data_IF_932234613716
#
_entry.id   IF_932234613716
#
_cell.length_a   1.000
_cell.length_b   1.000
_cell.length_c   1.000
_cell.angle_alpha   90.00
_cell.angle_beta   90.00
_cell.angle_gamma   90.00
#
_symmetry.space_group_name_H-M   'P 1'
#
loop_
_entity.id
_entity.type
_entity.pdbx_description
1 polymer ?
#
# COMPACT_ATOMS: atom_id res chain seq x y z
N UNK A 1 -13.58 -27.92 -0.02
CA UNK A 1 -13.36 -27.09 -1.44
C UNK A 1 -13.07 -25.42 -0.67
N UNK A 2 -11.62 -25.14 -1.11
CA UNK A 2 -11.18 -23.58 -0.77
C UNK A 2 -11.64 -22.98 -2.37
N UNK A 3 -12.96 -22.30 -2.31
CA UNK A 3 -12.99 -21.29 -3.41
C UNK A 3 -12.21 -20.19 -2.69
N UNK A 4 -10.99 -19.80 -4.17
CA UNK A 4 -10.40 -18.65 -4.11
C UNK A 4 -11.02 -17.59 -4.34
N UNK A 5 -11.00 -16.51 -3.71
CA UNK A 5 -11.76 -15.50 -3.38
C UNK A 5 -10.85 -14.35 -4.34
N UNK A 6 -10.84 -14.26 -5.42
CA UNK A 6 -9.89 -13.90 -6.59
C UNK A 6 -9.55 -12.33 -5.95
N UNK A 7 -11.11 -11.17 -5.65
CA UNK A 7 -10.92 -10.04 -5.41
C UNK A 7 -10.54 -9.96 -3.94
N UNK A 8 -10.02 -10.79 -2.67
CA UNK A 8 -9.35 -10.68 -1.44
C UNK A 8 -8.08 -11.05 -1.58
N UNK A 9 -7.80 -11.70 -2.66
CA UNK A 9 -5.97 -11.98 -2.95
C UNK A 9 -5.66 -10.78 -3.81
N UNK A 10 -6.03 -10.13 -4.84
CA UNK A 10 -6.23 -8.92 -5.71
C UNK A 10 -5.73 -7.64 -4.46
N UNK A 11 -6.54 -7.48 -3.66
CA UNK A 11 -6.68 -6.48 -2.57
C UNK A 11 -5.34 -6.19 -1.65
N UNK A 12 -5.23 -8.12 -1.25
CA UNK A 12 -4.06 -8.23 -0.17
C UNK A 12 -2.85 -7.79 -1.30
N UNK A 13 -2.92 -8.36 -2.25
CA UNK A 13 -1.72 -7.68 -3.40
C UNK A 13 -1.52 -6.05 -3.76
N UNK A 14 -2.41 -5.92 -3.68
CA UNK A 14 -2.48 -4.05 -3.91
C UNK A 14 -2.06 -4.01 -2.45
N UNK A 15 -2.08 -4.12 -1.30
CA UNK A 15 -1.58 -3.70 0.09
C UNK A 15 -0.27 -3.86 -0.02
N UNK A 16 -0.22 -5.42 0.04
CA UNK A 16 1.46 -5.28 0.14
C UNK A 16 2.26 -5.04 -0.83
N UNK A 17 1.67 -4.51 -2.35
CA UNK A 17 2.61 -3.29 -3.33
C UNK A 17 2.60 -2.31 -2.34
N UNK A 18 1.81 -1.58 -2.17
CA UNK A 18 2.10 -0.33 -1.71
C UNK A 18 2.44 -0.44 -0.40
N UNK A 19 2.40 -0.71 0.33
CA UNK A 19 4.05 -0.96 1.50
C UNK A 19 5.45 -1.07 1.74
N UNK A 20 5.56 -1.97 -0.03
CA UNK A 20 6.75 -2.10 -0.45
C UNK A 20 7.26 -0.65 -1.39
N UNK A 21 6.57 -0.32 -2.06
CA UNK A 21 6.59 1.39 -2.47
C UNK A 21 6.78 2.11 -1.38
N UNK A 22 6.09 2.15 -0.28
CA UNK A 22 6.50 3.14 0.68
C UNK A 22 7.83 2.54 1.25
N UNK A 23 8.08 1.58 1.70
CA UNK A 23 9.90 1.34 1.80
C UNK A 23 10.78 1.96 1.08
N UNK A 24 10.01 1.89 -0.55
CA UNK A 24 11.20 2.23 -1.18
C UNK A 24 11.07 3.89 -1.42
N UNK A 25 9.99 4.43 -1.22
CA UNK A 25 10.26 6.00 -1.04
C UNK A 25 11.44 6.54 -0.20
N UNK A 26 11.40 5.31 0.98
CA UNK A 26 12.34 6.26 1.97
C UNK A 26 13.55 5.95 1.99
N UNK A 27 13.92 4.40 1.18
CA UNK A 27 14.80 4.56 0.58
C UNK A 27 15.95 5.31 -0.46
N UNK A 28 14.33 5.71 -1.57
CA UNK A 28 14.90 7.13 -2.03
C UNK A 28 15.22 8.20 -1.42
N UNK A 29 14.62 8.45 -0.52
CA UNK A 29 14.87 10.16 0.60
C UNK A 29 16.27 9.83 1.39
N UNK A 30 16.93 8.77 1.63
CA UNK A 30 18.55 8.44 2.30
C UNK A 30 19.04 8.61 1.23
N UNK A 31 18.93 8.26 -0.29
CA UNK A 31 20.37 8.07 -1.40
C UNK A 31 20.44 9.37 -1.96
N UNK A 32 21.08 10.58 -1.24
CA UNK A 32 21.26 11.69 -1.69
C UNK A 32 22.49 12.16 -2.72
N UNK A 33 22.68 11.21 -3.17
CA UNK A 33 23.68 11.51 -4.69
C UNK A 33 23.34 12.59 -5.76
N UNK A 34 22.25 12.05 -5.77
CA UNK A 34 21.72 12.40 -7.11
C UNK A 34 20.12 13.40 -7.02
N UNK A 35 20.03 14.62 -5.92
CA UNK A 35 18.90 14.71 -5.67
C UNK A 35 17.62 14.94 -7.15
N UNK A 36 18.01 15.50 -8.05
CA UNK A 36 17.14 15.55 -8.95
C UNK A 36 16.10 14.48 -9.39
N UNK A 37 17.19 12.96 -9.69
CA UNK A 37 16.61 12.07 -10.22
C UNK A 37 15.34 10.93 -9.10
N UNK A 38 16.58 10.98 -7.51
CA UNK A 38 15.72 10.59 -6.40
C UNK A 38 14.92 11.39 -6.13
N UNK A 39 14.40 12.41 -5.99
CA UNK A 39 13.20 13.42 -5.76
C UNK A 39 11.94 12.77 -6.65
N UNK A 40 12.18 12.44 -7.96
CA UNK A 40 11.31 12.23 -8.59
C UNK A 40 11.27 10.19 -8.84
N UNK A 41 12.04 9.62 -8.18
CA UNK A 41 11.58 8.29 -7.64
C UNK A 41 10.80 8.52 -6.13
N UNK A 42 11.14 9.32 -5.32
CA UNK A 42 10.98 9.83 -3.87
C UNK A 42 9.00 9.61 -4.16
N UNK A 43 8.63 10.91 -5.26
CA UNK A 43 7.79 11.34 -5.57
C UNK A 43 6.78 10.15 -6.38
N UNK A 44 7.21 9.37 -7.17
CA UNK A 44 7.00 8.35 -7.80
C UNK A 44 6.18 6.95 -6.74
N UNK A 45 7.18 7.08 -5.80
CA UNK A 45 7.08 5.74 -4.77
C UNK A 45 6.06 6.21 -4.02
N UNK A 46 5.93 7.38 -3.19
CA UNK A 46 5.03 7.58 -2.69
C UNK A 46 3.58 7.99 -3.00
N UNK A 47 3.45 8.33 -4.73
CA UNK A 47 1.87 8.19 -5.20
C UNK A 47 1.44 7.12 -6.24
N UNK A 48 2.67 6.04 -5.88
CA UNK A 48 2.14 4.55 -6.04
C UNK A 48 1.67 3.92 -4.70
N UNK A 49 2.01 4.20 -3.66
CA UNK A 49 2.26 3.61 -1.96
C UNK A 49 0.48 3.97 -1.88
N UNK A 50 0.53 5.27 -2.23
CA UNK A 50 -1.13 5.32 -1.75
C UNK A 50 -2.44 5.02 -2.89
N UNK A 51 -1.78 4.88 -4.25
CA UNK A 51 -2.76 4.77 -5.83
C UNK A 51 -2.98 3.08 -4.72
N UNK A 52 -1.73 2.02 -4.95
CA UNK A 52 -2.21 0.84 -4.37
C UNK A 52 -2.78 0.59 -3.15
N UNK A 53 -2.60 1.21 -2.12
CA UNK A 53 -3.47 1.22 -1.42
C UNK A 53 -4.93 1.57 -1.30
N UNK A 54 -5.50 2.56 -2.37
CA UNK A 54 -6.37 2.71 -2.82
C UNK A 54 -7.15 1.97 -3.29
N UNK A 55 -6.47 0.84 -4.16
CA UNK A 55 -7.19 -0.23 -5.27
C UNK A 55 -6.85 -1.49 -4.40
N UNK A 56 -6.51 -1.44 -2.89
CA UNK A 56 -7.00 -2.30 -2.15
C UNK A 56 -8.10 -2.54 -1.73
N UNK A 57 -8.22 -0.71 -1.26
CA UNK A 57 -10.05 -0.53 -0.86
C UNK A 57 -10.76 -0.50 -1.46
N UNK A 58 -10.64 -0.58 -2.43
CA UNK A 58 -11.76 -0.33 -3.70
C UNK A 58 -12.17 -1.80 -4.25
N UNK A 59 -10.97 -2.83 -4.22
CA UNK A 59 -11.32 -4.51 -4.26
C UNK A 59 -12.02 -4.93 -3.14
N UNK A 60 -11.76 -4.75 -1.92
CA UNK A 60 -12.40 -5.17 -0.73
C UNK A 60 -13.63 -4.66 -0.64
N UNK A 61 -14.25 -3.13 -1.47
CA UNK A 61 -15.69 -3.17 -1.47
C UNK A 61 -16.37 -3.29 -2.42
N UNK A 62 -15.80 -3.68 -3.66
CA UNK A 62 -16.46 -4.64 -4.31
C UNK A 62 -16.53 -6.08 -4.14
N UNK A 63 -15.80 -6.39 -3.32
CA UNK A 63 -16.24 -7.64 -2.76
C UNK A 63 -17.52 -7.83 -1.70
N UNK A 64 -17.61 -6.74 -0.63
CA UNK A 64 -18.27 -6.87 0.20
C UNK A 64 -20.00 -6.32 -0.55
N UNK A 65 -20.37 -6.40 -1.85
CA UNK A 65 -21.25 -6.72 -2.27
C UNK A 65 -21.47 -8.35 -3.04
N UNK A 66 -20.66 -9.44 -2.88
CA UNK A 66 -20.55 -10.70 -3.34
C UNK A 66 -20.93 -11.15 -2.08
N UNK A 67 -22.18 -11.84 -1.24
CA UNK A 67 -22.77 -12.69 -0.18
C UNK A 67 -22.25 -13.81 0.10
N UNK A 68 -20.84 -13.76 -0.48
CA UNK A 68 -20.25 -15.33 0.53
C UNK A 68 -18.97 -14.84 0.84
N UNK A 69 -19.16 -14.23 2.67
CA UNK A 69 -17.42 -14.39 3.20
C UNK A 69 -17.12 -16.15 3.91
N UNK A 70 -16.21 -16.62 3.68
CA UNK A 70 -15.43 -17.37 4.49
C UNK A 70 -14.28 -17.10 5.52
N UNK A 71 -14.12 -17.69 6.30
CA UNK A 71 -13.59 -17.52 7.70
C UNK A 71 -11.84 -16.75 6.19
N UNK A 72 -11.58 -17.15 5.56
CA UNK A 72 -10.43 -17.07 5.15
C UNK A 72 -10.79 -15.68 4.65
N UNK A 73 -11.83 -14.79 4.18
CA UNK A 73 -12.02 -13.66 3.48
C UNK A 73 -12.24 -12.62 4.52
N UNK A 74 -12.11 -12.94 6.21
CA UNK A 74 -12.07 -12.17 7.24
C UNK A 74 -10.34 -12.21 7.33
N UNK A 75 -10.14 -12.88 7.44
CA UNK A 75 -8.21 -12.77 8.11
C UNK A 75 -7.75 -12.17 6.41
N UNK A 76 -8.03 -12.25 5.16
CA UNK A 76 -7.10 -11.56 4.10
C UNK A 76 -7.66 -9.76 4.17
N UNK A 77 -8.80 -9.76 5.24
CA UNK A 77 -9.38 -8.60 4.70
C UNK A 77 -8.33 -7.69 5.68
N UNK A 78 -8.91 -8.65 6.85
CA UNK A 78 -7.98 -7.79 8.11
C UNK A 78 -6.56 -7.62 7.95
N UNK A 79 -6.08 -8.38 7.26
CA UNK A 79 -4.31 -7.99 6.96
C UNK A 79 -4.31 -7.23 6.14
N UNK A 80 -4.75 -7.06 4.68
CA UNK A 80 -5.35 -6.31 3.85
C UNK A 80 -5.42 -4.62 4.57
N UNK A 81 -6.24 -4.40 5.45
CA UNK A 81 -6.59 -3.34 6.09
C UNK A 81 -5.35 -2.76 7.41
N UNK A 82 -4.66 -4.07 7.75
CA UNK A 82 -3.72 -3.08 8.74
C UNK A 82 -2.50 -3.39 7.82
N UNK A 83 -1.94 -3.65 6.51
CA UNK A 83 -1.40 -2.96 6.06
C UNK A 83 -1.04 -1.73 5.48
N UNK A 84 -2.70 -1.35 5.07
CA UNK A 84 -2.96 -0.02 3.86
C UNK A 84 -2.81 0.70 5.19
N UNK A 85 -3.50 0.79 6.53
CA UNK A 85 -3.00 1.96 7.70
C UNK A 85 -1.25 2.07 8.16
N UNK A 86 -0.42 0.55 8.00
CA UNK A 86 0.89 1.37 8.29
C UNK A 86 1.50 1.51 6.62
N UNK A 87 1.06 1.41 5.41
CA UNK A 87 1.78 2.14 4.34
C UNK A 87 1.36 3.73 4.54
N UNK A 88 0.11 4.22 5.15
CA UNK A 88 -0.41 5.63 4.81
C UNK A 88 0.17 6.38 6.01
N UNK A 89 0.10 5.49 7.20
CA UNK A 89 1.22 6.45 7.92
C UNK A 89 2.38 6.57 8.15
N UNK A 90 3.07 5.47 6.92
CA UNK A 90 4.52 5.03 7.01
C UNK A 90 4.39 6.36 5.89
N UNK A 91 3.98 6.53 4.99
CA UNK A 91 4.09 7.10 3.41
C UNK A 91 3.99 8.35 3.85
N UNK A 92 3.18 8.94 4.64
CA UNK A 92 2.71 10.50 5.72
C UNK A 92 4.08 10.89 6.19
N UNK A 93 4.63 10.02 7.06
CA UNK A 93 5.76 9.89 7.98
C UNK A 93 6.89 10.37 7.37
N UNK A 94 6.95 9.46 5.99
CA UNK A 94 8.12 10.04 4.90
C UNK A 94 8.05 11.43 4.50
N UNK A 95 6.72 11.87 3.76
CA UNK A 95 6.61 13.03 3.38
C UNK A 95 6.94 13.77 4.47
N UNK A 96 6.54 13.98 5.22
CA UNK A 96 6.76 15.16 6.79
C UNK A 96 8.10 15.39 6.64
N UNK A 97 8.88 13.75 7.10
CA UNK A 97 10.66 14.09 7.25
C UNK A 97 11.23 14.76 6.16
N UNK A 98 10.87 14.55 4.88
CA UNK A 98 11.69 14.96 3.65
C UNK A 98 11.23 16.51 3.73
N UNK A 99 10.02 17.02 3.85
CA UNK A 99 9.82 18.51 3.93
C UNK A 99 10.06 18.62 5.11
N UNK A 100 10.20 18.01 6.23
CA UNK A 100 11.62 18.79 6.99
C UNK A 100 12.85 18.99 6.99
N UNK A 101 13.89 18.37 6.06
CA UNK A 101 15.04 18.69 6.27
C UNK A 101 15.80 17.61 6.83
N UNK A 102 15.09 16.62 7.82
CA UNK A 102 15.38 15.95 8.77
C UNK A 102 16.30 14.92 8.07
#
# INVERSE_FOLDING_TARGET
MLKFNYFSITGLIFAMAGFVFSIESQNMEYLGENRSTTMQWYWLGAILSYGLSLASIITMLLKLNSMNNSGLDYILRTTSTLLIMVSFTWTTFIIIAWQSGV
#
